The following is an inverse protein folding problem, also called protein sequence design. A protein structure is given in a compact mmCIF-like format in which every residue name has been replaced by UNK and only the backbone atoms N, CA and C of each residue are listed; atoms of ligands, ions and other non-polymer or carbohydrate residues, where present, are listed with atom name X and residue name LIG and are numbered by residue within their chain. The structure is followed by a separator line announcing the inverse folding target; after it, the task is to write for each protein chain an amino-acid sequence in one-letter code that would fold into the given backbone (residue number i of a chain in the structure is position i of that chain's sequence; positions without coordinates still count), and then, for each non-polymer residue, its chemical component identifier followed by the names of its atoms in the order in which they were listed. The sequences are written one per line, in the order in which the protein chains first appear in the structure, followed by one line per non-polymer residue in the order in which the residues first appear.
data_IF_458773259778
#
_entry.id   IF_458773259778
#
_cell.length_a   1.000
_cell.length_b   1.000
_cell.length_c   1.000
_cell.angle_alpha   90.00
_cell.angle_beta   90.00
_cell.angle_gamma   90.00
#
_symmetry.space_group_name_H-M   'P 1'
#
loop_
_entity.id
_entity.type
_entity.pdbx_description
1 polymer ?
#
# COMPACT_ATOMS: atom_id res chain seq x y z
N UNK A 1 19.22 -18.59 67.99
CA UNK A 1 20.00 -17.29 68.40
C UNK A 1 18.60 -16.19 67.25
N UNK A 2 17.99 -15.19 68.28
CA UNK A 2 17.27 -14.30 67.61
C UNK A 2 17.37 -13.28 66.23
N UNK A 3 16.56 -12.79 65.29
CA UNK A 3 15.07 -12.32 65.53
C UNK A 3 15.55 -11.16 65.52
N UNK A 4 15.01 -10.74 64.80
CA UNK A 4 14.31 -8.86 64.44
C UNK A 4 15.36 -8.33 63.15
N UNK A 5 14.30 -7.20 62.66
CA UNK A 5 13.24 -6.73 61.99
C UNK A 5 13.17 -5.51 61.04
N UNK A 6 13.16 -4.98 60.12
CA UNK A 6 11.86 -3.61 59.61
C UNK A 6 13.35 -2.83 59.03
N UNK A 7 12.94 -2.04 57.80
CA UNK A 7 11.95 -1.98 57.11
C UNK A 7 11.96 -0.78 55.65
N UNK A 8 11.04 -0.43 54.87
CA UNK A 8 11.10 0.23 53.72
C UNK A 8 11.72 1.17 52.86
N UNK A 9 11.72 0.80 51.21
CA UNK A 9 10.78 1.56 50.90
C UNK A 9 11.50 2.29 49.61
N UNK A 10 11.39 2.09 48.64
CA UNK A 10 10.03 3.08 47.81
C UNK A 10 10.06 2.70 46.30
N UNK A 11 8.96 1.74 45.44
CA UNK A 11 8.32 2.44 44.13
C UNK A 11 8.27 3.53 43.63
N UNK A 12 8.93 4.01 42.41
CA UNK A 12 8.77 4.91 41.29
C UNK A 12 7.94 4.59 40.33
N UNK A 13 6.48 4.20 40.20
CA UNK A 13 5.84 4.13 38.76
C UNK A 13 5.14 5.66 38.84
N UNK A 14 5.76 6.57 37.82
CA UNK A 14 5.28 7.52 37.71
C UNK A 14 4.29 7.91 36.55
N UNK A 15 2.39 7.73 37.07
CA UNK A 15 1.05 7.78 35.81
C UNK A 15 1.07 8.98 36.09
N UNK A 16 0.71 10.07 35.36
CA UNK A 16 -0.06 11.26 34.69
C UNK A 16 -0.37 11.28 33.75
N UNK A 17 -1.79 10.40 32.95
CA UNK A 17 -2.96 10.92 32.06
C UNK A 17 -3.77 10.57 32.19
N UNK A 18 -4.48 10.65 33.55
CA UNK A 18 -5.85 10.76 34.38
C UNK A 18 -6.54 11.57 35.22
N UNK A 19 -6.78 12.83 34.88
CA UNK A 19 -7.49 13.80 35.39
C UNK A 19 -8.30 14.68 34.50
N UNK A 20 -8.99 14.70 33.86
CA UNK A 20 -10.03 15.75 33.29
C UNK A 20 -11.66 15.30 32.93
N UNK A 21 -11.87 14.55 33.59
CA UNK A 21 -13.88 14.48 33.54
C UNK A 21 -14.31 14.88 34.75
N UNK A 22 -15.70 15.29 34.87
CA UNK A 22 -16.55 15.56 35.93
C UNK A 22 -16.36 16.19 36.85
N UNK A 23 -17.07 17.46 36.99
CA UNK A 23 -18.51 17.56 37.36
C UNK A 23 -18.84 19.04 37.54
N UNK A 24 -20.14 19.22 36.87
CA UNK A 24 -20.56 19.94 37.19
C UNK A 24 -22.27 19.73 37.12
N UNK A 25 -23.04 19.02 37.89
CA UNK A 25 -24.54 19.35 37.86
C UNK A 25 -25.59 20.31 38.15
N UNK A 26 -26.20 20.69 37.23
CA UNK A 26 -27.10 21.24 37.92
C UNK A 26 -28.80 20.95 37.19
N UNK A 27 -30.31 20.91 37.66
CA UNK A 27 -30.71 20.84 37.90
C UNK A 27 -31.95 21.41 36.59
N UNK A 28 -32.69 20.14 36.25
CA UNK A 28 -33.95 19.99 35.33
C UNK A 28 -34.44 21.70 35.78
N UNK A 29 -35.73 21.58 34.04
CA UNK A 29 -37.20 22.02 34.11
C UNK A 29 -37.34 21.97 32.31
N UNK A 30 -38.54 21.19 32.31
CA UNK A 30 -39.61 20.54 31.47
C UNK A 30 -39.29 21.76 30.42
N UNK A 31 -39.81 21.10 28.87
CA UNK A 31 -39.92 21.89 27.90
C UNK A 31 -40.07 20.73 26.42
N UNK A 32 -41.60 20.04 25.81
CA UNK A 32 -41.25 19.60 24.72
C UNK A 32 -41.14 20.07 23.62
N UNK A 33 -40.02 19.32 23.07
CA UNK A 33 -39.82 19.95 21.69
C UNK A 33 -39.56 18.38 20.67
N UNK A 34 -39.96 18.93 19.07
CA UNK A 34 -40.23 17.69 18.27
C UNK A 34 -38.40 17.07 18.36
N UNK A 35 -38.56 15.44 17.94
CA UNK A 35 -37.45 15.04 17.42
C UNK A 35 -36.75 15.71 15.77
N UNK A 36 -36.08 16.03 15.70
CA UNK A 36 -35.37 16.74 14.55
C UNK A 36 -34.56 14.79 13.93
N UNK A 37 -35.34 15.17 12.67
CA UNK A 37 -34.77 14.18 11.64
C UNK A 37 -32.88 13.96 11.77
N UNK A 38 -32.77 12.88 11.50
CA UNK A 38 -31.15 12.78 11.35
C UNK A 38 -30.79 13.85 10.35
N UNK A 39 -29.66 13.72 10.86
CA UNK A 39 -29.21 14.89 9.23
C UNK A 39 -28.13 13.58 8.08
N UNK A 40 -28.23 13.83 6.68
CA UNK A 40 -28.37 13.56 5.80
C UNK A 40 -27.21 12.78 6.00
N UNK A 41 -26.91 10.96 5.84
CA UNK A 41 -25.21 10.58 5.86
C UNK A 41 -24.70 11.40 4.60
N UNK A 42 -23.47 12.39 5.12
CA UNK A 42 -22.73 13.11 4.23
C UNK A 42 -21.66 12.23 3.84
N UNK A 43 -22.13 10.91 3.00
CA UNK A 43 -21.08 10.12 2.22
C UNK A 43 -21.74 10.60 0.44
N UNK A 44 -20.72 11.31 0.56
CA UNK A 44 -20.50 12.57 -0.76
C UNK A 44 -20.87 11.03 -2.06
N UNK A 45 -21.11 9.92 -2.01
CA UNK A 45 -21.40 9.20 -2.91
C UNK A 45 -22.89 9.15 -3.19
N UNK A 46 -23.77 9.26 -4.64
CA UNK A 46 -25.16 9.26 -4.56
C UNK A 46 -25.37 7.74 -4.38
N UNK A 47 -26.37 7.67 -3.64
CA UNK A 47 -27.30 6.08 -3.50
C UNK A 47 -27.32 5.85 -4.76
N UNK A 48 -27.16 6.13 -5.60
CA UNK A 48 -27.60 6.07 -7.50
C UNK A 48 -26.18 5.01 -7.84
N UNK A 49 -24.92 6.36 -7.71
CA UNK A 49 -23.52 5.48 -8.18
C UNK A 49 -23.82 3.98 -6.82
N UNK A 50 -23.93 3.89 -6.13
CA UNK A 50 -23.79 2.41 -5.16
C UNK A 50 -24.44 1.57 -5.62
N UNK A 51 -25.87 1.75 -6.19
CA UNK A 51 -26.39 0.36 -6.82
C UNK A 51 -26.08 0.52 -8.14
N UNK A 52 -26.12 1.42 -8.77
CA UNK A 52 -25.00 0.84 -9.98
C UNK A 52 -23.59 0.21 -10.13
N UNK A 53 -22.92 0.64 -9.12
CA UNK A 53 -21.41 -0.23 -8.56
C UNK A 53 -21.33 -2.04 -8.44
N UNK A 54 -22.88 -1.99 -6.91
CA UNK A 54 -23.46 -3.29 -6.72
C UNK A 54 -23.68 -3.90 -8.19
N UNK A 55 -24.57 -3.30 -9.36
CA UNK A 55 -25.23 -4.00 -10.28
C UNK A 55 -24.28 -4.53 -10.89
N UNK A 56 -22.90 -3.77 -11.47
CA UNK A 56 -21.64 -4.65 -11.32
C UNK A 56 -20.95 -5.53 -11.46
N UNK A 57 -21.13 -4.93 -10.18
CA UNK A 57 -20.24 -6.07 -9.51
C UNK A 57 -20.93 -7.55 -9.32
N UNK A 58 -22.12 -7.29 -9.18
CA UNK A 58 -22.81 -8.65 -9.13
C UNK A 58 -23.05 -9.08 -10.79
N UNK A 59 -22.74 -8.42 -11.43
CA UNK A 59 -22.80 -9.10 -13.05
C UNK A 59 -21.32 -9.87 -12.88
N UNK A 60 -20.54 -9.41 -12.45
CA UNK A 60 -18.80 -9.60 -12.37
C UNK A 60 -18.70 -11.38 -11.71
N UNK A 61 -19.55 -10.89 -10.74
CA UNK A 61 -19.44 -12.16 -9.62
C UNK A 61 -20.08 -13.19 -10.62
N UNK A 62 -21.30 -13.21 -10.77
CA UNK A 62 -21.73 -14.14 -11.62
C UNK A 62 -20.73 -14.57 -12.94
N UNK A 63 -20.27 -14.03 -13.63
CA UNK A 63 -18.76 -14.17 -14.39
C UNK A 63 -17.93 -14.83 -14.02
N UNK A 64 -17.48 -14.44 -13.15
CA UNK A 64 -16.26 -15.38 -12.56
C UNK A 64 -17.03 -16.70 -11.66
N UNK A 65 -18.36 -16.75 -11.46
CA UNK A 65 -19.12 -17.96 -11.16
C UNK A 65 -19.17 -18.98 -12.39
N UNK A 66 -19.49 -18.36 -13.17
CA UNK A 66 -19.72 -18.98 -14.95
C UNK A 66 -17.88 -19.74 -14.85
N UNK A 67 -17.18 -18.93 -14.60
CA UNK A 67 -15.91 -19.36 -15.14
C UNK A 67 -15.20 -20.58 -14.32
N UNK A 68 -15.21 -20.66 -12.83
CA UNK A 68 -14.85 -21.74 -11.67
C UNK A 68 -15.71 -23.08 -12.04
N UNK A 69 -17.32 -22.72 -12.80
CA UNK A 69 -18.40 -23.78 -13.33
C UNK A 69 -17.51 -24.12 -14.49
N UNK A 70 -16.46 -23.77 -15.12
CA UNK A 70 -16.19 -24.16 -16.51
C UNK A 70 -14.05 -24.74 -16.40
N UNK A 71 -13.81 -24.09 -15.45
CA UNK A 71 -12.32 -24.88 -15.13
C UNK A 71 -12.23 -25.55 -13.71
N UNK A 72 -11.82 -26.54 -14.25
CA UNK A 72 -11.91 -27.34 -12.88
C UNK A 72 -11.04 -27.17 -12.15
N UNK A 73 -10.81 -26.92 -10.84
CA UNK A 73 -9.88 -26.51 -9.63
C UNK A 73 -9.53 -25.05 -9.40
N UNK A 74 -10.41 -24.40 -10.18
CA UNK A 74 -9.97 -22.78 -9.59
C UNK A 74 -10.94 -22.50 -8.57
N UNK A 75 -10.33 -22.85 -7.16
CA UNK A 75 -10.41 -21.78 -6.21
C UNK A 75 -10.16 -20.66 -5.38
N UNK A 76 -9.73 -20.07 -6.59
CA UNK A 76 -8.87 -18.81 -5.80
C UNK A 76 -10.27 -17.60 -6.27
N UNK A 77 -10.21 -16.41 -5.53
CA UNK A 77 -11.16 -15.37 -5.36
C UNK A 77 -10.52 -14.12 -6.24
N UNK A 78 -11.34 -13.33 -7.10
CA UNK A 78 -10.26 -12.24 -7.30
C UNK A 78 -10.15 -11.26 -6.17
N UNK A 79 -9.28 -10.67 -6.08
CA UNK A 79 -8.63 -9.16 -4.84
C UNK A 79 -9.77 -8.40 -5.71
N UNK A 80 -9.74 -7.71 -3.92
CA UNK A 80 -10.44 -6.06 -4.14
C UNK A 80 -10.04 -5.39 -5.00
N UNK A 81 -8.68 -5.34 -4.92
CA UNK A 81 -7.67 -4.95 -6.56
C UNK A 81 -8.36 -5.13 -7.74
N UNK A 82 -8.22 -6.08 -7.70
CA UNK A 82 -8.88 -6.53 -9.31
C UNK A 82 -10.35 -6.46 -9.58
N UNK A 83 -10.72 -6.56 -8.58
CA UNK A 83 -12.55 -6.57 -8.46
C UNK A 83 -12.67 -4.72 -9.06
N UNK A 84 -11.95 -3.87 -8.47
CA UNK A 84 -11.74 -2.51 -8.66
C UNK A 84 -11.37 -1.90 -10.51
N UNK A 85 -10.13 -2.82 -10.56
CA UNK A 85 -9.63 -3.12 -12.39
C UNK A 85 -11.09 -2.88 -12.98
N UNK A 86 -11.29 -4.19 -12.97
CA UNK A 86 -12.49 -4.52 -13.93
C UNK A 86 -13.55 -3.74 -13.55
N UNK A 87 -14.02 -3.02 -12.29
CA UNK A 87 -15.14 -1.95 -12.34
C UNK A 87 -14.25 -0.89 -13.26
N UNK A 88 -13.32 -0.06 -12.81
CA UNK A 88 -13.34 0.98 -14.07
C UNK A 88 -13.20 0.27 -15.29
N UNK A 89 -12.91 -0.63 -16.37
CA UNK A 89 -12.82 -1.17 -17.29
C UNK A 89 -14.04 -1.16 -17.66
N UNK A 90 -14.99 -1.49 -17.20
CA UNK A 90 -16.69 -1.39 -17.26
C UNK A 90 -17.48 -0.14 -17.11
N UNK A 91 -16.38 0.43 -16.47
CA UNK A 91 -17.34 2.25 -16.50
C UNK A 91 -16.09 2.70 -17.99
N UNK A 92 -15.22 2.57 -18.43
CA UNK A 92 -14.79 2.87 -19.48
C UNK A 92 -15.47 2.49 -20.83
N UNK A 93 -16.23 0.85 -20.43
CA UNK A 93 -16.53 0.60 -21.87
C UNK A 93 -18.16 1.06 -21.76
N UNK A 94 -18.64 1.25 -20.97
CA UNK A 94 -20.25 1.44 -20.85
C UNK A 94 -20.42 3.48 -20.57
N UNK A 95 -19.51 3.74 -20.42
CA UNK A 95 -19.57 5.26 -20.45
C UNK A 95 -20.34 5.26 -18.69
N UNK A 96 -20.02 4.44 -17.70
CA UNK A 96 -20.97 4.33 -16.41
C UNK A 96 -21.15 5.74 -15.79
N UNK A 97 -22.06 6.53 -15.24
CA UNK A 97 -22.05 7.46 -14.72
C UNK A 97 -20.94 7.23 -13.13
N UNK A 98 -20.10 6.49 -12.46
CA UNK A 98 -19.80 6.24 -11.75
C UNK A 98 -18.34 7.22 -11.52
N UNK A 99 -18.16 7.53 -9.90
CA UNK A 99 -16.91 8.74 -9.81
C UNK A 99 -15.93 7.35 -9.22
N UNK A 100 -14.54 7.82 -10.21
CA UNK A 100 -13.58 7.33 -9.79
C UNK A 100 -12.44 8.09 -9.36
N UNK A 101 -10.63 7.73 -9.02
CA UNK A 101 -10.06 8.42 -9.12
C UNK A 101 -8.43 7.98 -9.59
N UNK A 102 -7.44 8.01 -9.22
CA UNK A 102 -6.25 7.09 -9.43
C UNK A 102 -5.82 7.46 -7.77
N UNK A 103 -5.51 6.60 -6.84
CA UNK A 103 -5.18 6.41 -5.42
C UNK A 103 -4.72 5.01 -5.49
N UNK A 104 -3.06 4.95 -4.57
CA UNK A 104 -2.24 4.17 -4.15
C UNK A 104 -2.64 2.89 -4.98
N UNK A 105 -3.27 2.00 -5.10
CA UNK A 105 -3.09 1.07 -6.08
C UNK A 105 -3.54 1.49 -7.83
N UNK A 106 -3.95 2.63 -7.89
CA UNK A 106 -4.48 2.60 -9.23
C UNK A 106 -5.78 3.35 -9.25
N UNK A 107 -6.06 3.17 -10.08
CA UNK A 107 -8.00 3.84 -10.48
C UNK A 107 -8.95 3.06 -9.07
N UNK A 108 -9.20 3.52 -8.14
CA UNK A 108 -10.45 3.43 -7.49
C UNK A 108 -11.76 3.80 -7.41
N UNK A 109 -12.86 3.39 -7.34
CA UNK A 109 -14.13 3.99 -7.11
C UNK A 109 -14.39 4.40 -5.75
N UNK A 110 -15.52 5.33 -5.65
CA UNK A 110 -15.62 6.61 -4.50
C UNK A 110 -15.96 6.00 -3.06
N UNK A 111 -16.39 4.10 -3.24
CA UNK A 111 -17.00 3.64 -1.59
C UNK A 111 -16.03 3.22 -0.82
N UNK A 112 -14.87 3.73 -0.78
CA UNK A 112 -13.97 3.87 0.35
C UNK A 112 -12.44 4.22 0.32
N UNK A 113 -12.68 5.99 0.94
CA UNK A 113 -11.78 7.28 0.47
C UNK A 113 -11.37 6.89 1.75
N UNK A 114 -10.94 6.32 2.49
CA UNK A 114 -9.68 6.46 3.77
C UNK A 114 -9.83 4.79 4.33
N UNK A 115 -8.23 4.06 4.13
CA UNK A 115 -7.68 2.91 4.53
C UNK A 115 -7.15 4.04 6.07
N UNK A 116 -7.92 3.94 7.04
CA UNK A 116 -7.52 4.36 8.24
C UNK A 116 -5.86 3.55 8.32
N UNK A 117 -5.30 4.19 8.76
CA UNK A 117 -4.12 3.46 9.19
C UNK A 117 -4.34 2.97 10.78
N UNK A 118 -5.24 1.76 10.80
CA UNK A 118 -5.75 1.16 12.15
C UNK A 118 -4.14 1.08 12.87
N UNK A 119 -4.28 1.52 14.53
CA UNK A 119 -4.13 1.24 15.67
C UNK A 119 -2.98 -0.55 15.44
N UNK A 120 -2.06 -0.71 15.49
CA UNK A 120 -2.46 -2.12 15.46
C UNK A 120 -2.97 -2.65 17.05
N UNK A 121 -4.40 -2.90 16.99
CA UNK A 121 -5.07 -3.72 18.05
C UNK A 121 -5.80 -4.66 17.10
N UNK A 122 -5.29 -5.92 17.50
CA UNK A 122 -6.08 -7.37 16.35
C UNK A 122 -6.16 -7.21 15.00
N UNK A 123 -5.20 -7.54 14.48
CA UNK A 123 -5.94 -8.52 13.42
C UNK A 123 -6.83 -8.48 12.30
N UNK A 124 -7.56 -7.44 11.41
CA UNK A 124 -8.22 -7.03 11.05
C UNK A 124 -7.81 -6.89 9.78
N UNK A 125 -7.46 -7.90 8.87
CA UNK A 125 -8.25 -7.93 7.56
C UNK A 125 -8.60 -6.81 7.18
N UNK A 126 -8.28 -5.60 5.62
CA UNK A 126 -9.25 -4.73 5.38
C UNK A 126 -10.44 -5.17 5.37
N UNK A 127 -11.37 -5.10 5.41
CA UNK A 127 -12.98 -5.32 4.97
C UNK A 127 -13.01 -4.84 3.95
N UNK A 128 -12.24 -5.25 2.81
CA UNK A 128 -12.88 -4.99 1.13
C UNK A 128 -13.49 -5.80 1.11
N UNK A 129 -14.79 -4.83 0.97
CA UNK A 129 -16.13 -5.57 0.57
C UNK A 129 -15.92 -6.68 -0.59
N UNK A 130 -15.83 -7.82 -0.43
CA UNK A 130 -15.87 -8.74 -1.34
C UNK A 130 -17.59 -9.46 -1.41
N UNK A 131 -18.05 -8.41 -2.33
CA UNK A 131 -19.41 -8.86 -2.89
C UNK A 131 -19.18 -9.59 -3.92
N UNK A 132 -18.86 -9.47 -4.65
CA UNK A 132 -18.35 -10.43 -6.17
C UNK A 132 -18.65 -11.78 -5.87
N UNK A 133 -17.91 -12.27 -4.65
CA UNK A 133 -17.64 -14.20 -4.69
C UNK A 133 -18.87 -14.49 -3.26
N UNK A 134 -19.30 -13.69 -2.78
CA UNK A 134 -20.69 -13.72 -1.68
C UNK A 134 -21.94 -13.87 -2.26
N UNK A 135 -22.34 -14.07 -3.52
CA UNK A 135 -23.41 -13.97 -4.00
C UNK A 135 -23.63 -15.81 -4.19
N UNK A 136 -24.33 -16.34 -2.90
CA UNK A 136 -24.79 -17.28 -2.74
C UNK A 136 -25.59 -17.71 -4.04
N UNK A 137 -25.70 -18.99 -4.49
CA UNK A 137 -26.48 -19.94 -5.61
C UNK A 137 -28.20 -19.42 -5.78
N UNK A 138 -28.26 -17.92 -6.15
CA UNK A 138 -29.77 -17.20 -6.13
C UNK A 138 -29.82 -18.16 -7.51
N UNK A 139 -31.05 -19.19 -7.97
CA UNK A 139 -31.11 -19.51 -9.33
C UNK A 139 -31.27 -18.08 -10.33
N UNK A 140 -31.11 -18.42 -11.87
CA UNK A 140 -30.62 -17.51 -12.75
C UNK A 140 -32.10 -17.14 -13.49
N UNK A 141 -33.52 -17.26 -12.81
CA UNK A 141 -34.81 -17.10 -13.38
C UNK A 141 -35.43 -16.03 -12.52
N UNK A 142 -34.50 -14.83 -12.97
CA UNK A 142 -34.99 -13.46 -12.24
C UNK A 142 -34.25 -12.30 -12.16
N UNK A 143 -32.78 -12.63 -13.04
CA UNK A 143 -31.18 -11.68 -13.30
C UNK A 143 -32.12 -10.40 -13.84
N UNK A 144 -31.70 -9.25 -12.96
CA UNK A 144 -31.98 -7.96 -13.70
C UNK A 144 -31.58 -8.06 -15.19
N UNK A 145 -32.00 -7.15 -16.07
CA UNK A 145 -31.12 -6.90 -17.85
C UNK A 145 -30.30 -6.48 -17.49
N UNK A 146 -29.86 -5.98 -16.58
CA UNK A 146 -28.55 -4.88 -16.36
C UNK A 146 -27.27 -6.13 -15.55
N UNK A 147 -27.50 -7.00 -14.99
CA UNK A 147 -26.86 -7.49 -14.26
C UNK A 147 -26.34 -8.60 -15.38
N UNK A 148 -27.16 -8.79 -16.26
CA UNK A 148 -26.79 -10.09 -17.32
C UNK A 148 -26.14 -9.48 -18.49
N UNK A 149 -26.31 -8.45 -18.44
CA UNK A 149 -25.52 -7.49 -19.61
C UNK A 149 -24.27 -7.40 -19.33
N UNK A 150 -23.70 -7.66 -18.01
CA UNK A 150 -22.19 -6.97 -17.22
C UNK A 150 -22.03 -8.68 -17.12
N UNK A 151 -22.46 -9.40 -16.68
CA UNK A 151 -22.08 -10.92 -16.67
C UNK A 151 -21.66 -11.18 -18.01
N UNK A 152 -22.10 -11.21 -19.35
CA UNK A 152 -22.35 -11.14 -20.34
C UNK A 152 -20.46 -10.60 -20.90
N UNK A 153 -20.40 -9.37 -20.33
CA UNK A 153 -19.15 -8.55 -21.13
C UNK A 153 -18.74 -9.33 -20.17
N UNK A 154 -18.34 -9.13 -19.17
CA UNK A 154 -17.35 -9.92 -18.26
C UNK A 154 -16.48 -11.52 -18.49
N UNK A 155 -17.72 -11.79 -18.84
CA UNK A 155 -17.09 -13.53 -19.55
C UNK A 155 -16.91 -13.33 -20.69
N UNK A 156 -17.48 -12.74 -21.69
CA UNK A 156 -16.66 -12.73 -22.84
C UNK A 156 -15.74 -11.59 -24.04
N UNK A 157 -14.79 -10.54 -23.10
CA UNK A 157 -14.64 -10.14 -23.37
C UNK A 157 -12.69 -10.58 -22.83
N UNK A 158 -11.93 -9.81 -24.10
CA UNK A 158 -10.32 -9.47 -23.53
C UNK A 158 -10.56 -8.20 -23.29
N UNK A 159 -9.70 -8.32 -22.02
CA UNK A 159 -9.98 -6.29 -21.65
C UNK A 159 -8.91 -5.70 -22.35
N UNK A 160 -7.56 -5.58 -21.91
CA UNK A 160 -6.46 -5.06 -22.74
C UNK A 160 -5.28 -6.35 -22.62
N UNK A 161 -4.71 -5.92 -23.83
CA UNK A 161 -3.60 -6.52 -24.08
C UNK A 161 -4.29 -8.20 -24.30
N UNK A 162 -3.75 -9.05 -23.93
CA UNK A 162 -4.39 -10.30 -23.60
C UNK A 162 -5.31 -11.06 -22.59
N UNK A 163 -5.10 -10.01 -21.41
CA UNK A 163 -6.28 -10.34 -20.79
C UNK A 163 -7.72 -10.53 -20.64
N UNK A 164 -7.92 -11.52 -20.32
CA UNK A 164 -9.16 -11.87 -19.87
C UNK A 164 -9.32 -12.51 -18.42
N UNK A 165 -10.75 -12.98 -18.24
CA UNK A 165 -11.30 -13.32 -16.58
C UNK A 165 -10.08 -14.39 -15.98
N UNK A 166 -9.94 -15.09 -16.92
CA UNK A 166 -8.65 -15.98 -16.39
C UNK A 166 -7.23 -15.80 -16.01
N UNK A 167 -6.84 -15.33 -17.30
CA UNK A 167 -5.45 -14.73 -17.41
C UNK A 167 -5.32 -13.36 -16.15
N UNK A 168 -6.99 -13.00 -15.89
CA UNK A 168 -6.40 -11.84 -14.59
C UNK A 168 -6.21 -12.98 -12.86
N UNK A 169 -7.31 -13.99 -13.15
CA UNK A 169 -6.98 -14.68 -11.89
C UNK A 169 -5.79 -15.84 -11.98
N UNK A 170 -4.95 -16.08 -12.73
CA UNK A 170 -3.97 -16.76 -13.00
C UNK A 170 -2.45 -15.86 -12.78
N UNK A 171 -2.42 -14.51 -12.88
CA UNK A 171 -1.55 -13.59 -12.86
C UNK A 171 -1.42 -13.06 -11.61
N UNK A 172 -0.38 -12.75 -11.12
CA UNK A 172 0.73 -12.86 -9.88
C UNK A 172 0.10 -10.58 -10.27
N UNK A 173 -0.25 -10.34 -8.99
CA UNK A 173 -0.60 -8.87 -8.49
C UNK A 173 0.07 -7.52 -9.05
N UNK A 174 1.38 -7.89 -8.84
CA UNK A 174 2.22 -7.15 -9.63
C UNK A 174 2.04 -7.26 -10.82
N UNK A 175 2.66 -8.26 -11.52
CA UNK A 175 2.30 -8.25 -13.04
C UNK A 175 1.02 -7.62 -13.63
N UNK A 176 0.01 -8.18 -13.43
CA UNK A 176 -1.50 -7.90 -13.69
C UNK A 176 -1.93 -5.84 -13.42
N UNK A 177 -1.17 -5.50 -12.40
CA UNK A 177 -0.96 -4.38 -11.97
C UNK A 177 -0.25 -3.55 -13.24
N UNK A 178 0.82 -3.63 -13.34
CA UNK A 178 2.32 -2.90 -14.36
C UNK A 178 1.62 -3.18 -15.61
N UNK A 179 0.85 -4.16 -16.41
CA UNK A 179 0.20 -4.57 -17.31
C UNK A 179 -1.11 -3.31 -17.41
N UNK A 180 -1.84 -3.39 -16.39
CA UNK A 180 -3.10 -2.58 -16.48
C UNK A 180 -2.78 -0.76 -16.39
N UNK A 181 -1.57 -0.82 -15.69
CA UNK A 181 -1.29 0.65 -15.59
C UNK A 181 -0.77 1.24 -16.73
N UNK A 182 -0.08 0.23 -17.78
CA UNK A 182 0.34 0.25 -19.44
C UNK A 182 -0.39 0.87 -20.27
N UNK A 183 -1.28 0.59 -19.92
CA UNK A 183 -2.90 0.39 -20.44
C UNK A 183 -4.14 1.40 -20.26
N UNK A 184 -4.20 2.09 -19.29
CA UNK A 184 -4.96 3.10 -18.30
C UNK A 184 -5.09 3.73 -17.36
N UNK A 185 -3.47 4.07 -17.02
CA UNK A 185 -3.31 5.20 -16.30
C UNK A 185 -2.76 6.13 -16.98
N UNK A 186 -2.91 7.52 -16.10
CA UNK A 186 -2.66 8.75 -16.92
C UNK A 186 -1.19 8.71 -17.33
N UNK A 187 -0.95 8.73 -18.65
CA UNK A 187 0.68 8.75 -19.53
C UNK A 187 1.40 9.03 -18.41
N UNK A 188 1.32 10.40 -17.71
CA UNK A 188 2.27 11.46 -16.81
C UNK A 188 2.54 10.31 -15.40
N UNK A 189 1.20 9.41 -15.03
CA UNK A 189 2.04 8.46 -13.83
C UNK A 189 2.07 7.15 -13.80
N UNK A 190 2.53 6.94 -15.48
CA UNK A 190 2.34 5.64 -15.65
C UNK A 190 3.38 4.49 -15.07
N UNK A 191 4.66 5.23 -15.52
CA UNK A 191 6.22 4.65 -14.83
C UNK A 191 5.82 4.52 -13.47
N UNK A 192 5.58 6.18 -13.03
CA UNK A 192 5.56 6.22 -11.22
C UNK A 192 4.71 4.94 -10.24
N UNK A 193 3.85 4.79 -11.02
CA UNK A 193 3.10 3.67 -10.41
C UNK A 193 3.17 2.25 -10.47
N UNK A 194 3.97 1.54 -11.73
CA UNK A 194 4.57 0.64 -11.99
C UNK A 194 6.02 0.29 -10.81
N UNK A 195 6.84 1.92 -10.68
CA UNK A 195 7.81 1.50 -10.01
C UNK A 195 7.43 1.40 -8.77
N UNK A 196 6.84 2.42 -8.16
CA UNK A 196 6.04 2.33 -6.65
C UNK A 196 5.41 0.58 -6.45
N UNK A 197 4.74 -0.08 -7.93
CA UNK A 197 4.32 -1.35 -7.28
C UNK A 197 5.08 -2.43 -7.64
N UNK A 198 6.53 -2.05 -8.02
CA UNK A 198 7.18 -3.12 -7.97
C UNK A 198 8.29 -2.67 -6.51
N UNK A 199 8.37 -1.65 -6.00
CA UNK A 199 9.13 -1.62 -4.67
C UNK A 199 8.24 -2.54 -3.47
N UNK A 200 6.95 -2.15 -3.60
CA UNK A 200 5.84 -3.46 -2.77
C UNK A 200 6.35 -4.79 -2.92
N UNK A 201 6.23 -4.84 -3.93
CA UNK A 201 6.34 -6.51 -4.55
C UNK A 201 7.79 -6.93 -4.49
N UNK A 202 9.21 -6.18 -3.96
CA UNK A 202 10.43 -6.27 -3.52
C UNK A 202 9.81 -6.59 -1.87
N UNK A 203 9.24 -5.78 -1.01
CA UNK A 203 9.28 -5.57 -0.19
C UNK A 203 8.59 -6.77 0.44
N UNK A 204 7.78 -7.61 -0.12
CA UNK A 204 6.84 -8.47 -0.19
C UNK A 204 7.87 -9.94 -0.21
N UNK A 205 8.45 -9.80 -0.95
CA UNK A 205 9.35 -10.85 -1.34
C UNK A 205 10.72 -10.89 -0.17
N UNK A 206 11.35 -9.99 0.56
CA UNK A 206 11.70 -9.78 1.80
C UNK A 206 11.47 -10.48 2.49
N UNK A 207 10.13 -10.36 3.15
CA UNK A 207 9.27 -10.91 4.02
C UNK A 207 9.19 -12.43 3.37
N UNK A 208 8.85 -12.54 2.18
CA UNK A 208 8.73 -14.04 2.05
C UNK A 208 9.77 -15.38 1.95
N UNK A 209 10.91 -14.35 1.88
CA UNK A 209 12.14 -14.94 2.69
C UNK A 209 12.60 -14.96 3.71
N UNK A 210 12.07 -14.19 4.50
CA UNK A 210 12.28 -14.44 6.26
C UNK A 210 11.65 -15.34 6.74
N UNK A 211 10.29 -15.69 6.69
CA UNK A 211 9.30 -16.21 6.70
C UNK A 211 9.78 -18.11 6.31
N UNK A 212 10.61 -18.35 5.10
CA UNK A 212 10.68 -19.55 4.87
C UNK A 212 11.96 -19.92 5.52
N UNK A 213 13.28 -19.13 5.84
CA UNK A 213 14.27 -19.07 6.90
C UNK A 213 13.65 -20.22 8.12
N UNK A 214 12.53 -18.76 8.88
CA UNK A 214 12.03 -19.74 10.17
C UNK A 214 12.04 -21.36 10.25
N UNK A 215 11.06 -21.05 9.12
CA UNK A 215 10.40 -23.00 8.82
C UNK A 215 11.08 -23.98 8.81
N UNK A 216 12.68 -23.75 7.66
CA UNK A 216 13.33 -24.02 7.17
C UNK A 216 14.35 -24.32 8.18
N UNK A 217 14.25 -23.96 9.58
CA UNK A 217 15.17 -23.85 10.74
C UNK A 217 16.00 -25.05 11.11
N UNK A 218 14.79 -26.22 10.62
CA UNK A 218 14.94 -27.67 11.43
C UNK A 218 15.71 -28.68 10.61
N UNK A 219 15.90 -28.21 9.58
CA UNK A 219 16.90 -29.27 8.55
C UNK A 219 18.04 -28.98 7.63
N UNK A 220 17.79 -27.07 7.82
CA UNK A 220 19.00 -26.51 7.08
C UNK A 220 20.63 -26.74 7.84
N UNK A 221 20.40 -26.84 9.04
CA UNK A 221 21.70 -27.00 10.01
C UNK A 221 22.94 -28.47 9.08
N UNK A 222 22.59 -29.28 8.52
CA UNK A 222 22.95 -30.46 7.91
C UNK A 222 24.00 -30.03 6.55
N UNK A 223 23.52 -28.69 5.57
CA UNK A 223 24.12 -28.77 4.00
C UNK A 223 25.02 -27.73 4.35
N UNK A 224 26.26 -27.35 4.15
CA UNK A 224 27.41 -26.23 4.04
C UNK A 224 27.04 -25.63 2.38
N UNK A 225 26.42 -24.42 3.11
CA UNK A 225 26.05 -23.55 1.54
C UNK A 225 26.56 -22.14 2.04
N UNK A 226 27.34 -21.42 1.66
CA UNK A 226 28.22 -19.64 1.70
C UNK A 226 26.68 -19.18 2.45
N UNK A 227 27.28 -17.94 3.45
CA UNK A 227 26.27 -17.46 4.19
C UNK A 227 25.66 -16.54 2.63
N UNK A 228 24.57 -16.53 2.30
CA UNK A 228 24.77 -15.11 1.45
C UNK A 228 23.55 -14.47 2.55
N UNK A 229 23.17 -13.42 2.42
CA UNK A 229 22.51 -12.19 3.56
C UNK A 229 20.67 -12.73 3.23
N UNK A 230 20.02 -12.51 3.32
CA UNK A 230 18.23 -12.33 3.08
C UNK A 230 18.44 -11.76 1.56
N UNK A 231 19.11 -10.81 1.79
CA UNK A 231 19.08 -9.83 -0.21
C UNK A 231 20.81 -10.03 -0.02
N UNK A 232 21.17 -10.70 -1.65
CA UNK A 232 22.48 -10.62 -1.83
C UNK A 232 22.37 -9.10 -2.30
N UNK A 233 24.13 -8.61 -2.22
CA UNK A 233 24.02 -7.19 -3.30
C UNK A 233 23.63 -6.75 -4.56
N UNK A 234 23.55 -7.65 -5.17
CA UNK A 234 22.78 -7.83 -6.46
C UNK A 234 21.30 -7.28 -6.14
N UNK A 235 20.52 -7.93 -5.54
CA UNK A 235 19.18 -7.88 -5.11
C UNK A 235 18.88 -6.58 -4.28
N UNK A 236 19.95 -5.90 -3.44
CA UNK A 236 20.10 -4.48 -3.01
C UNK A 236 19.60 -3.50 -3.80
N UNK A 237 21.12 -3.89 -4.98
CA UNK A 237 20.98 -2.88 -6.36
C UNK A 237 20.03 -2.91 -7.19
N UNK A 238 18.88 -4.29 -7.19
CA UNK A 238 17.69 -3.97 -8.15
C UNK A 238 16.88 -3.82 -7.47
N UNK A 239 16.80 -3.29 -5.79
CA UNK A 239 15.75 -2.34 -5.25
C UNK A 239 16.11 -1.17 -5.57
N UNK A 240 17.49 -0.75 -5.63
CA UNK A 240 17.97 0.74 -5.50
C UNK A 240 17.30 1.22 -6.65
N UNK A 241 17.96 0.69 -7.53
CA UNK A 241 17.21 1.05 -9.17
C UNK A 241 16.01 1.05 -8.85
N UNK A 242 14.75 0.51 -8.28
CA UNK A 242 13.76 1.11 -8.46
C UNK A 242 13.47 2.01 -7.30
N UNK A 243 14.35 2.48 -6.48
CA UNK A 243 13.89 3.48 -5.78
C UNK A 243 14.16 4.69 -6.77
N UNK A 244 15.71 4.67 -7.50
CA UNK A 244 16.23 5.42 -8.15
C UNK A 244 14.77 5.84 -9.09
N UNK A 245 14.24 4.99 -10.12
CA UNK A 245 13.34 5.24 -10.98
C UNK A 245 12.32 5.77 -9.98
N UNK A 246 11.52 5.59 -8.94
CA UNK A 246 10.69 6.71 -8.07
C UNK A 246 10.79 7.82 -8.28
N UNK A 247 12.05 8.19 -7.88
CA UNK A 247 12.56 9.58 -7.61
C UNK A 247 12.93 10.05 -8.97
N UNK A 248 13.21 9.77 -9.97
CA UNK A 248 13.34 9.95 -11.80
C UNK A 248 11.81 10.74 -11.75
N UNK A 249 11.20 9.07 -11.87
CA UNK A 249 9.69 9.69 -12.02
C UNK A 249 8.66 10.88 -11.99
N UNK A 250 8.79 10.92 -10.09
CA UNK A 250 8.61 12.24 -9.37
C UNK A 250 9.36 13.71 -9.54
N UNK A 251 10.46 13.18 -10.17
CA UNK A 251 11.27 14.61 -10.68
C UNK A 251 10.55 15.18 -11.93
N UNK A 252 9.98 14.34 -12.93
CA UNK A 252 9.14 14.71 -14.59
C UNK A 252 8.65 15.26 -14.19
N UNK A 253 7.61 15.24 -13.15
CA UNK A 253 5.89 15.51 -12.96
C UNK A 253 5.89 16.82 -12.04
N UNK A 254 5.80 17.63 -12.60
CA UNK A 254 6.22 19.51 -11.76
C UNK A 254 4.95 19.22 -10.38
N UNK A 255 3.74 18.46 -11.04
CA UNK A 255 2.64 18.58 -9.98
C UNK A 255 3.13 18.20 -8.37
N UNK A 256 3.99 17.35 -8.78
CA UNK A 256 4.53 16.34 -7.26
C UNK A 256 5.96 17.17 -6.61
N UNK A 257 6.50 17.95 -7.20
CA UNK A 257 7.48 18.83 -6.80
C UNK A 257 7.55 18.97 -5.40
N UNK A 258 6.54 19.36 -4.68
CA UNK A 258 6.31 19.70 -3.49
C UNK A 258 6.53 17.90 -2.79
N UNK A 259 6.27 16.88 -2.92
CA UNK A 259 6.00 15.68 -2.43
C UNK A 259 7.70 15.01 -2.29
N UNK A 260 8.61 15.48 -3.10
CA UNK A 260 10.01 14.84 -3.40
C UNK A 260 10.80 15.04 -1.96
N UNK A 261 10.73 15.67 -1.64
CA UNK A 261 11.77 16.03 -0.24
C UNK A 261 11.12 15.27 0.71
N UNK A 262 10.25 14.53 1.21
CA UNK A 262 9.97 13.88 1.61
C UNK A 262 9.74 12.34 1.89
N UNK A 263 9.42 12.11 0.17
CA UNK A 263 9.16 10.89 -0.71
C UNK A 263 11.12 10.90 -0.53
N UNK A 264 11.60 11.57 -1.23
CA UNK A 264 13.47 10.75 -0.99
C UNK A 264 13.58 10.31 0.25
N UNK A 265 13.43 11.03 1.54
CA UNK A 265 14.04 10.70 3.04
C UNK A 265 13.18 9.69 3.67
N UNK A 266 12.05 9.46 3.03
CA UNK A 266 11.08 8.00 3.35
C UNK A 266 11.74 7.22 2.45
N UNK A 267 12.21 6.94 1.63
CA UNK A 267 12.80 5.90 0.71
C UNK A 267 14.38 5.67 1.14
N UNK A 268 14.96 6.50 1.90
CA UNK A 268 16.13 6.44 2.19
C UNK A 268 16.51 5.52 3.74
N UNK A 269 15.30 5.83 4.22
CA UNK A 269 14.77 4.44 5.33
C UNK A 269 14.80 3.12 5.39
N UNK A 270 13.97 2.97 3.83
CA UNK A 270 13.97 1.80 3.17
C UNK A 270 15.35 1.27 3.03
N UNK A 271 15.96 2.47 1.97
CA UNK A 271 17.00 1.96 1.38
C UNK A 271 18.13 1.51 2.70
N UNK A 272 18.60 2.07 3.74
CA UNK A 272 19.06 1.89 4.65
C UNK A 272 18.84 0.60 5.50
N UNK A 273 17.62 0.36 5.41
CA UNK A 273 17.18 -1.10 5.69
C UNK A 273 17.88 -2.59 5.41
N UNK A 274 17.62 -2.05 3.53
CA UNK A 274 18.24 -2.88 2.97
C UNK A 274 19.16 -3.45 2.87
N UNK A 275 20.35 -1.98 3.22
CA UNK A 275 21.66 -2.09 3.43
C UNK A 275 22.30 -3.60 3.94
N UNK A 276 21.18 -3.11 5.80
CA UNK A 276 21.10 -3.63 6.90
C UNK A 276 20.98 -5.50 6.28
N UNK A 277 20.01 -5.49 5.54
CA UNK A 277 20.08 -6.46 5.51
C UNK A 277 20.95 -7.71 4.52
N UNK A 278 21.36 -7.23 3.61
CA UNK A 278 22.61 -8.06 3.13
C UNK A 278 23.79 -8.68 3.87
N UNK A 279 23.94 -8.03 5.10
CA UNK A 279 25.13 -8.49 6.55
C UNK A 279 24.11 -9.74 7.33
N UNK A 280 22.96 -9.43 7.12
CA UNK A 280 22.07 -10.57 8.07
C UNK A 280 21.61 -11.82 7.17
N UNK A 281 22.20 -13.11 7.77
CA UNK A 281 21.96 -14.56 7.31
C UNK A 281 20.74 -15.04 7.79
N UNK A 282 20.24 -14.73 8.70
CA UNK A 282 18.89 -14.97 9.40
C UNK A 282 18.18 -13.42 9.95
N UNK A 283 16.80 -13.45 10.10
CA UNK A 283 15.93 -12.39 10.64
C UNK A 283 15.64 -12.86 11.78
N UNK A 284 15.56 -11.70 13.07
CA UNK A 284 14.67 -12.35 14.25
C UNK A 284 13.40 -11.98 14.13
N UNK A 285 12.51 -12.29 15.04
CA UNK A 285 11.40 -12.39 14.62
C UNK A 285 11.28 -11.01 14.67
N UNK A 286 11.19 -9.78 15.77
CA UNK A 286 11.38 -8.53 15.63
C UNK A 286 11.47 -7.77 14.60
N UNK A 287 13.12 -8.33 13.78
CA UNK A 287 13.39 -8.03 12.78
C UNK A 287 12.39 -8.01 11.37
N UNK A 288 11.68 -9.53 11.47
CA UNK A 288 10.62 -9.77 10.69
C UNK A 288 9.10 -8.98 10.76
N UNK A 289 8.89 -8.61 11.69
CA UNK A 289 7.85 -8.10 12.49
C UNK A 289 7.78 -6.60 11.71
N UNK A 290 9.03 -5.99 12.31
CA UNK A 290 9.21 -4.61 11.74
C UNK A 290 9.25 -4.17 10.27
N UNK A 291 10.12 -5.41 9.42
CA UNK A 291 9.86 -5.52 8.20
C UNK A 291 8.38 -5.53 7.46
N UNK A 292 7.80 -6.24 8.01
CA UNK A 292 6.38 -7.23 7.78
C UNK A 292 5.11 -5.85 7.94
N UNK A 293 5.31 -5.41 9.05
CA UNK A 293 3.73 -4.31 9.78
C UNK A 293 4.67 -3.04 9.87
N UNK A 294 5.67 -2.85 10.09
CA UNK A 294 6.05 -1.44 9.81
C UNK A 294 6.84 -1.00 8.53
N UNK A 295 7.69 -1.45 8.31
CA UNK A 295 8.54 -0.53 7.03
C UNK A 295 7.61 -0.56 5.43
N UNK A 296 6.53 -1.76 5.14
CA UNK A 296 6.06 -2.51 4.21
C UNK A 296 4.73 -1.18 4.22
N UNK A 297 3.83 -1.04 5.62
CA UNK A 297 2.58 -0.08 5.96
C UNK A 297 3.29 1.35 5.73
N UNK A 298 4.50 1.29 6.36
CA UNK A 298 4.66 3.06 6.11
C UNK A 298 4.95 3.35 4.41
N UNK A 299 5.64 2.31 3.75
CA UNK A 299 5.78 2.73 2.43
C UNK A 299 4.45 3.12 1.75
N UNK A 300 4.17 2.25 1.82
CA UNK A 300 2.56 2.25 1.04
C UNK A 300 1.63 3.45 1.92
N UNK A 301 1.15 3.71 2.90
CA UNK A 301 0.29 3.97 3.39
C UNK A 301 1.11 5.97 4.10
N UNK A 302 2.33 5.82 3.88
CA UNK A 302 2.88 6.93 3.93
C UNK A 302 3.59 8.08 2.99
N UNK A 303 4.88 7.21 2.84
CA UNK A 303 5.57 7.26 1.52
C UNK A 303 5.02 7.59 0.44
N UNK A 304 4.28 6.49 -0.40
CA UNK A 304 3.51 6.30 -1.21
C UNK A 304 2.13 7.20 -1.39
N UNK A 305 1.53 7.17 -0.27
CA UNK A 305 0.46 7.53 -0.33
C UNK A 305 0.09 9.22 -0.26
N UNK A 306 1.57 10.03 -0.16
CA UNK A 306 1.88 11.57 -0.15
C UNK A 306 1.29 11.71 -1.52
N UNK A 307 2.39 11.69 -2.43
CA UNK A 307 2.19 11.73 -4.07
C UNK A 307 0.67 11.25 -4.54
N UNK A 308 0.34 9.93 -4.16
CA UNK A 308 -0.99 9.38 -4.15
C UNK A 308 -2.33 10.92 -4.25
N UNK A 309 -2.30 11.07 -3.31
CA UNK A 309 -3.40 11.99 -2.45
C UNK A 309 -3.51 13.11 -3.57
N UNK A 310 -2.17 13.30 -3.78
CA UNK A 310 -1.68 14.64 -5.16
C UNK A 310 -2.47 14.07 -6.59
N UNK A 311 -2.21 13.17 -7.07
CA UNK A 311 -2.46 12.77 -8.19
C UNK A 311 -4.27 12.07 -8.31
N UNK A 312 -4.99 11.84 -7.20
CA UNK A 312 -6.16 11.37 -7.28
C UNK A 312 -6.67 12.70 -7.03
N UNK A 313 -6.86 13.59 -6.40
CA UNK A 313 -7.45 14.46 -6.10
C UNK A 313 -7.05 15.58 -7.95
N UNK A 314 -6.66 15.07 -8.57
CA UNK A 314 -6.37 16.08 -9.76
C UNK A 314 -6.60 14.78 -11.10
N UNK A 315 -7.20 13.34 -10.95
CA UNK A 315 -7.35 12.66 -11.56
C UNK A 315 -8.90 12.45 -11.46
N UNK A 316 -9.30 12.77 -10.28
CA UNK A 316 -10.96 12.25 -9.76
C UNK A 316 -12.22 12.64 -11.20
N UNK A 317 -12.65 11.82 -11.45
CA UNK A 317 -13.88 12.02 -12.79
C UNK A 317 -15.16 11.44 -12.08
N UNK A 318 -16.27 11.71 -12.77
CA UNK A 318 -17.77 11.21 -12.61
C UNK A 318 -18.62 12.70 -11.32
N UNK A 319 -19.57 11.87 -10.82
CA UNK A 319 -20.42 12.80 -10.22
C UNK A 319 -20.44 13.32 -9.05
N UNK A 320 -19.12 12.94 -8.58
CA UNK A 320 -19.02 12.89 -7.45
C UNK A 320 -17.38 13.57 -7.25
N UNK A 321 -16.66 13.99 -8.37
CA UNK A 321 -15.73 14.67 -8.06
C UNK A 321 -14.91 15.41 -7.38
N UNK A 322 -16.40 17.10 -7.14
CA UNK A 322 -15.85 17.48 -6.16
C UNK A 322 -15.73 17.06 -5.08
N UNK A 323 -16.07 16.38 -4.43
CA UNK A 323 -16.02 15.66 -3.43
C UNK A 323 -14.45 14.83 -3.11
N UNK A 324 -14.42 13.98 -3.97
CA UNK A 324 -13.19 13.42 -4.41
C UNK A 324 -11.77 14.22 -4.14
N UNK A 325 -11.96 15.19 -4.68
CA UNK A 325 -10.95 16.09 -5.05
C UNK A 325 -10.96 17.25 -3.49
N UNK A 326 -11.63 17.65 -2.95
CA UNK A 326 -11.79 18.18 -1.87
C UNK A 326 -11.30 17.56 -0.74
N UNK A 327 -11.70 16.02 -0.35
CA UNK A 327 -11.48 15.24 0.88
C UNK A 327 -9.61 15.06 0.28
N UNK A 328 -9.39 14.81 -0.80
CA UNK A 328 -7.54 14.04 -0.73
C UNK A 328 -6.82 15.67 -0.85
N UNK A 329 -7.34 16.48 -0.98
CA UNK A 329 -6.43 17.72 -1.10
C UNK A 329 -6.12 18.73 0.23
N UNK A 330 -7.44 18.23 1.26
CA UNK A 330 -7.38 18.56 2.80
C UNK A 330 -6.78 17.92 3.26
N UNK A 331 -6.79 16.29 2.59
CA UNK A 331 -5.61 15.66 3.53
C UNK A 331 -3.98 16.16 3.04
N UNK A 332 -3.95 15.98 1.92
CA UNK A 332 -2.94 16.60 0.95
C UNK A 332 -2.23 17.18 2.04
N UNK A 333 -2.37 18.41 2.39
CA UNK A 333 -1.80 19.85 2.69
C UNK A 333 -1.63 19.46 4.16
N UNK A 334 -2.29 18.81 4.43
CA UNK A 334 -2.16 18.58 6.53
C UNK A 334 -0.74 16.90 6.18
N UNK A 335 -0.42 16.20 5.23
CA UNK A 335 -0.14 14.92 5.28
C UNK A 335 1.54 14.92 5.51
N UNK A 336 2.67 16.42 5.39
CA UNK A 336 3.69 16.72 5.81
C UNK A 336 4.28 16.22 6.65
N UNK A 337 3.07 17.11 8.10
CA UNK A 337 3.79 16.44 9.40
C UNK A 337 3.59 15.49 9.88
N UNK A 338 2.48 14.64 8.63
CA UNK A 338 2.78 13.24 9.42
C UNK A 338 3.38 12.28 8.86
N UNK A 339 4.02 12.58 7.42
CA UNK A 339 5.04 11.84 7.02
C UNK A 339 6.22 11.80 7.57
N UNK A 340 6.40 12.93 8.33
CA UNK A 340 7.51 13.56 9.12
C UNK A 340 7.93 12.83 10.30
N UNK A 341 7.08 13.17 10.76
CA UNK A 341 6.77 12.14 12.00
C UNK A 341 6.74 11.04 12.23
N UNK A 342 6.34 9.98 10.69
CA UNK A 342 6.29 8.57 10.66
C UNK A 342 8.43 8.27 10.02
N UNK A 343 8.93 9.14 9.45
CA UNK A 343 10.21 8.93 8.99
C UNK A 343 10.63 8.77 10.65
N UNK A 344 10.88 9.80 10.97
CA UNK A 344 11.41 9.98 12.66
C UNK A 344 11.39 8.01 13.10
N UNK A 345 9.80 8.18 13.64
CA UNK A 345 9.32 6.93 13.93
C UNK A 345 10.09 5.60 13.46
N UNK A 346 10.11 5.53 11.88
CA UNK A 346 10.46 4.13 11.33
C UNK A 346 11.81 4.34 12.06
N UNK A 347 12.73 5.40 11.63
CA UNK A 347 14.16 5.53 11.72
C UNK A 347 14.53 4.83 12.99
N UNK A 348 13.81 5.29 14.23
CA UNK A 348 13.90 4.92 15.56
C UNK A 348 14.00 3.34 16.02
N UNK A 349 12.74 2.85 15.09
CA UNK A 349 12.29 1.81 15.65
C UNK A 349 13.13 0.75 15.04
N UNK A 350 13.52 1.13 13.25
CA UNK A 350 15.12 0.66 12.47
C UNK A 350 15.90 0.33 13.67
N UNK A 351 16.50 1.57 14.51
CA UNK A 351 17.90 1.35 15.15
C UNK A 351 17.46 0.81 16.17
N UNK A 352 16.39 0.25 16.56
CA UNK A 352 15.51 -0.59 18.28
C UNK A 352 15.80 -2.01 17.54
N UNK A 353 15.66 -2.13 16.45
CA UNK A 353 15.67 -4.12 15.95
C UNK A 353 16.90 -3.85 15.56
N UNK A 354 17.79 -3.57 15.31
CA UNK A 354 19.16 -3.19 15.10
C UNK A 354 19.66 -3.67 13.24
N UNK A 355 18.47 -2.93 12.31
CA UNK A 355 18.75 -2.91 11.23
C UNK A 355 19.35 -1.43 10.75
N UNK A 356 20.29 -1.31 11.44
CA UNK A 356 21.06 0.31 10.76
C UNK A 356 22.52 -0.26 10.35
N UNK A 357 22.50 0.19 9.04
CA UNK A 357 24.18 0.09 8.98
C UNK A 357 25.24 0.54 9.21
N UNK A 358 25.91 -0.52 9.30
CA UNK A 358 27.33 0.32 9.97
C UNK A 358 28.12 1.31 8.94
N UNK A 359 29.05 1.98 9.31
CA UNK A 359 29.89 2.48 7.91
C UNK A 359 30.42 1.83 7.13
N UNK A 360 31.29 0.77 7.49
CA UNK A 360 31.89 -0.49 6.91
C UNK A 360 31.16 -0.94 5.50
N UNK A 361 29.74 -1.09 5.91
CA UNK A 361 28.38 -1.56 5.34
C UNK A 361 28.32 -0.64 3.97
N UNK A 362 28.83 0.67 3.65
CA UNK A 362 29.09 1.33 2.56
C UNK A 362 29.73 1.27 1.62
N UNK A 363 31.01 0.49 2.22
CA UNK A 363 32.57 0.49 1.71
C UNK A 363 32.81 -0.32 0.75
N UNK A 364 32.16 -1.62 0.92
CA UNK A 364 31.81 -2.80 0.38
C UNK A 364 31.33 -2.73 -0.95
N UNK A 365 30.69 -1.90 -1.50
CA UNK A 365 29.80 -1.49 -2.78
C UNK A 365 30.66 -0.46 -3.70
N UNK A 366 32.12 0.08 -2.84
CA UNK A 366 32.98 0.55 -3.73
C UNK A 366 33.83 -0.44 -3.82
N UNK A 367 33.99 -0.96 -5.31
CA UNK A 367 35.21 -1.41 -6.12
C UNK A 367 36.19 -0.39 -5.94
N UNK A 368 37.48 -0.72 -5.73
CA UNK A 368 38.28 0.43 -5.75
C UNK A 368 38.78 0.81 -6.89
N UNK A 369 38.60 -0.17 -8.44
CA UNK A 369 38.75 -0.35 -9.16
C UNK A 369 37.80 1.08 -10.16
N UNK A 370 36.72 0.56 -9.67
CA UNK A 370 35.43 1.97 -10.18
C UNK A 370 35.40 3.06 -9.84
N UNK A 371 35.88 3.00 -8.40
CA UNK A 371 36.50 4.44 -7.92
C UNK A 371 37.23 4.99 -8.21
N UNK A 372 38.57 4.61 -8.91
CA UNK A 372 39.52 4.99 -9.51
C UNK A 372 38.79 5.78 -11.09
N UNK A 373 37.96 4.93 -11.88
CA UNK A 373 37.32 5.20 -12.95
C UNK A 373 36.46 6.47 -12.87
N UNK A 374 35.81 6.15 -12.05
CA UNK A 374 34.99 7.76 -11.79
C UNK A 374 36.12 8.77 -11.44
N UNK A 375 36.72 8.68 -10.56
CA UNK A 375 37.46 9.70 -10.33
C UNK A 375 38.64 9.88 -11.55
N UNK A 376 38.91 9.23 -12.38
CA UNK A 376 39.60 9.65 -13.55
C UNK A 376 38.84 10.04 -14.49
N UNK A 377 37.39 9.41 -14.76
CA UNK A 377 36.64 10.64 -15.54
C UNK A 377 36.14 11.90 -15.34
N UNK A 378 36.24 11.74 -13.94
CA UNK A 378 36.05 13.25 -13.71
C UNK A 378 37.31 14.33 -13.60
N UNK A 379 38.43 13.77 -13.61
CA UNK A 379 39.64 14.22 -13.38
C UNK A 379 40.01 14.77 -15.12
N UNK A 380 39.46 13.84 -16.35
CA UNK A 380 39.75 14.11 -17.82
C UNK A 380 38.22 15.21 -18.29
N UNK A 381 37.51 15.22 -17.95
CA UNK A 381 36.62 16.39 -17.72
C UNK A 381 36.71 17.58 -17.26
N UNK A 382 37.39 17.85 -16.23
CA UNK A 382 37.60 19.17 -15.91
C UNK A 382 39.24 19.60 -16.42
N UNK A 383 39.96 18.84 -17.01
CA UNK A 383 41.42 18.92 -17.72
C UNK A 383 40.50 19.30 -19.37
N UNK A 384 39.68 19.04 -19.96
CA UNK A 384 38.91 19.42 -21.47
C UNK A 384 38.12 20.38 -21.32
N UNK A 385 38.00 20.93 -20.09
CA UNK A 385 37.08 22.45 -20.49
C UNK A 385 38.13 23.37 -19.93
N UNK A 386 39.38 23.39 -19.74
CA UNK A 386 40.25 24.35 -19.76
C UNK A 386 41.29 24.51 -20.88
N UNK A 387 40.57 23.97 -22.25
CA UNK A 387 41.01 24.27 -23.44
C UNK A 387 40.20 25.19 -24.27
#
# INVERSE_FOLDING_TARGET
MEGNHFHRGRQVFNPLWKILLNNTTFRTSHLSTMSPSPPPSDDGVSDEEHRLRETVLEGLGHAVNDLKRSVRNLDRELTGVEEEKLLYIAIEEFDLPLTYSWYLKGCKTASNNNPSPVSPIDGRQEEGFTTATNIGDRDASGVDSDVAKYREFYRDTTFFGEYDLRKIIFTGETEFLCDFYEHYAPPKYTALYQASTRLQDWLDKIVERGKEQDDNSTLSQYGAGTPSGILTPQEEMDVREVVTDIHFELADIPELEETQALVTKGTEEIELTLTALTQQSTLTEDQLEFIEEDLKDFYYYYVWRYPALRISGETATGPSEEVITRDHMRTYVSFDDQLKRHIDWISEERDEVGLTPSMDDFNEYTDPDELAAYQTVAYDELLNTNE
#
